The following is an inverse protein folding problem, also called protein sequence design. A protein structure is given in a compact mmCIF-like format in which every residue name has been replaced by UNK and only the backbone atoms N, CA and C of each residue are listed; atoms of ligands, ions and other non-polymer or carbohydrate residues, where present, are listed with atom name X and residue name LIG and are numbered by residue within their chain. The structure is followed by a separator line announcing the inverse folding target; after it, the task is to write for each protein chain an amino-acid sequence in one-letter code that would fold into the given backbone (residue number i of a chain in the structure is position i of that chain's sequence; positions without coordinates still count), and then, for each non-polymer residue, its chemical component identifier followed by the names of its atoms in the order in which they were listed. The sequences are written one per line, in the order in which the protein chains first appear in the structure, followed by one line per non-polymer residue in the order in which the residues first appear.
data_IF_944294775244
#
_entry.id   IF_944294775244
#
_cell.length_a   1.000
_cell.length_b   1.000
_cell.length_c   1.000
_cell.angle_alpha   90.00
_cell.angle_beta   90.00
_cell.angle_gamma   90.00
#
_symmetry.space_group_name_H-M   'P 1'
#
loop_
_entity.id
_entity.type
_entity.pdbx_description
1 polymer ?
#
# COMPACT_ATOMS: atom_id res chain seq x y z
N UNK A 1 -5.85 23.97 -13.40
CA UNK A 1 -6.14 22.21 -14.07
C UNK A 1 -7.33 22.31 -14.13
N UNK A 2 -7.49 21.41 -15.65
CA UNK A 2 -9.08 21.40 -16.27
C UNK A 2 -9.68 20.37 -15.73
N UNK A 3 -11.13 20.15 -15.52
CA UNK A 3 -11.97 19.43 -15.59
C UNK A 3 -11.67 17.64 -15.93
N UNK A 4 -10.83 18.00 -17.57
CA UNK A 4 -10.35 16.75 -18.44
C UNK A 4 -9.13 16.07 -17.76
N UNK A 5 -8.36 17.14 -17.29
CA UNK A 5 -7.14 16.86 -16.60
C UNK A 5 -7.16 16.25 -15.74
N UNK A 6 -7.90 16.21 -14.46
CA UNK A 6 -8.16 15.94 -13.12
C UNK A 6 -8.77 14.67 -13.85
N UNK A 7 -9.52 14.51 -14.53
CA UNK A 7 -10.27 13.22 -14.81
C UNK A 7 -9.60 12.25 -15.26
N UNK A 8 -8.65 12.36 -16.31
CA UNK A 8 -7.39 11.63 -16.78
C UNK A 8 -6.65 11.33 -15.91
N UNK A 9 -6.16 11.95 -14.81
CA UNK A 9 -5.63 11.94 -13.46
C UNK A 9 -5.86 10.61 -12.42
N UNK A 10 -7.29 10.75 -12.84
CA UNK A 10 -7.93 9.82 -11.71
C UNK A 10 -7.93 8.50 -12.25
N UNK A 11 -8.51 8.45 -13.67
CA UNK A 11 -8.39 7.04 -14.73
C UNK A 11 -7.14 6.61 -14.01
N UNK A 12 -5.56 7.45 -14.37
CA UNK A 12 -4.53 6.86 -14.31
C UNK A 12 -3.87 5.83 -12.99
N UNK A 13 -4.71 6.83 -11.73
CA UNK A 13 -4.32 6.40 -10.39
C UNK A 13 -4.97 5.02 -10.28
N UNK A 14 -5.83 5.38 -10.46
CA UNK A 14 -7.22 3.80 -10.40
C UNK A 14 -6.66 2.51 -11.46
N UNK A 15 -5.87 2.75 -12.89
CA UNK A 15 -5.68 1.81 -13.73
C UNK A 15 -4.07 1.24 -13.07
N UNK A 16 -3.19 2.06 -12.48
CA UNK A 16 -2.15 1.58 -12.02
C UNK A 16 -2.04 0.88 -10.69
N UNK A 17 -3.17 0.90 -9.71
CA UNK A 17 -3.79 0.48 -8.67
C UNK A 17 -4.07 -1.06 -9.03
N UNK A 18 -5.26 -0.96 -9.91
CA UNK A 18 -5.61 -2.34 -10.41
C UNK A 18 -4.43 -3.34 -10.74
N UNK A 19 -3.30 -2.45 -11.90
CA UNK A 19 -2.35 -3.36 -12.37
C UNK A 19 -1.53 -4.12 -11.22
N UNK A 20 -1.47 -3.10 -10.22
CA UNK A 20 -0.60 -3.67 -9.05
C UNK A 20 -1.55 -4.76 -8.28
N UNK A 21 -2.62 -4.54 -8.03
CA UNK A 21 -3.41 -5.37 -7.35
C UNK A 21 -3.09 -6.40 -7.90
N UNK A 22 -3.16 -7.43 -9.71
CA UNK A 22 -3.30 -7.86 -10.11
C UNK A 22 -1.84 -8.48 -10.19
N UNK A 23 -0.90 -7.47 -10.08
CA UNK A 23 0.81 -8.00 -10.27
C UNK A 23 1.18 -9.41 -8.94
N UNK A 24 0.53 -8.65 -7.75
CA UNK A 24 0.70 -8.96 -6.28
C UNK A 24 0.23 -10.87 -6.49
N UNK A 25 1.25 -11.63 -5.35
CA UNK A 25 1.11 -12.78 -5.43
C UNK A 25 -0.22 -12.58 -3.86
N UNK A 26 -1.32 -13.59 -4.73
CA UNK A 26 -2.39 -13.60 -4.31
C UNK A 26 -3.62 -14.02 -4.67
N UNK A 27 -4.99 -13.54 -4.42
CA UNK A 27 -5.83 -14.77 -5.14
C UNK A 27 -6.36 -13.82 -6.50
N UNK A 28 -6.01 -12.68 -6.64
CA UNK A 28 -6.64 -11.68 -7.67
C UNK A 28 -5.28 -12.04 -8.77
N UNK A 29 -3.83 -12.10 -8.28
CA UNK A 29 -3.09 -13.17 -9.41
C UNK A 29 -3.39 -14.60 -9.62
N UNK A 30 -3.69 -15.13 -8.90
CA UNK A 30 -4.19 -16.85 -9.03
C UNK A 30 -5.00 -16.96 -10.19
N UNK A 31 -6.13 -15.42 -9.83
CA UNK A 31 -7.28 -15.83 -10.80
C UNK A 31 -7.26 -15.66 -12.66
N UNK A 32 -6.44 -14.87 -12.84
CA UNK A 32 -5.51 -14.81 -14.10
C UNK A 32 -4.73 -15.57 -14.46
N UNK A 33 -3.54 -16.09 -13.84
CA UNK A 33 -2.23 -17.34 -13.91
C UNK A 33 -2.78 -18.38 -14.59
N UNK A 34 -4.17 -18.99 -13.94
CA UNK A 34 -4.53 -19.75 -14.51
C UNK A 34 -5.04 -20.13 -15.78
N UNK A 35 -4.86 -19.07 -17.15
CA UNK A 35 -5.02 -18.68 -17.95
C UNK A 35 -3.91 -18.31 -18.65
N UNK A 36 -2.42 -18.10 -18.07
CA UNK A 36 -1.34 -17.96 -18.54
C UNK A 36 -0.21 -19.04 -18.25
N UNK A 37 0.01 -19.50 -19.75
CA UNK A 37 0.73 -21.07 -19.54
C UNK A 37 2.32 -20.44 -19.59
N UNK A 38 2.99 -19.49 -19.52
CA UNK A 38 4.51 -18.86 -19.49
C UNK A 38 4.30 -17.92 -18.71
N UNK A 39 3.31 -16.89 -18.00
CA UNK A 39 3.97 -15.77 -17.39
C UNK A 39 4.95 -15.63 -16.38
N UNK A 40 5.75 -14.67 -16.75
CA UNK A 40 6.58 -14.42 -16.32
C UNK A 40 6.56 -14.09 -14.88
N UNK A 41 7.46 -13.58 -13.65
CA UNK A 41 7.14 -13.48 -12.14
C UNK A 41 6.51 -12.42 -12.01
N UNK A 42 6.94 -11.22 -13.17
CA UNK A 42 6.88 -9.62 -13.13
C UNK A 42 5.58 -9.48 -14.30
N UNK A 43 5.17 -10.19 -15.00
CA UNK A 43 4.44 -9.73 -16.01
C UNK A 43 3.22 -10.26 -15.84
N UNK A 44 1.73 -8.87 -15.98
CA UNK A 44 0.37 -9.09 -15.96
C UNK A 44 0.12 -10.25 -17.38
N UNK A 45 -0.12 -10.56 -17.90
CA UNK A 45 -0.77 -11.22 -19.01
C UNK A 45 -2.52 -10.70 -19.32
N UNK A 46 -2.23 -9.72 -20.18
CA UNK A 46 -3.22 -9.03 -20.07
C UNK A 46 -4.66 -9.73 -20.85
N UNK A 47 -3.99 -10.69 -21.71
CA UNK A 47 -5.32 -11.54 -22.10
C UNK A 47 -5.68 -12.60 -21.50
N UNK A 48 -4.97 -13.14 -20.52
CA UNK A 48 -5.23 -13.83 -19.37
C UNK A 48 -6.12 -13.21 -18.12
N UNK A 49 -5.97 -11.49 -18.36
CA UNK A 49 -7.00 -11.23 -17.71
C UNK A 49 -8.10 -10.61 -18.16
N UNK A 50 -8.16 -10.81 -19.44
CA UNK A 50 -9.54 -10.67 -20.14
C UNK A 50 -10.08 -11.61 -20.49
N UNK A 51 -9.69 -12.85 -20.23
CA UNK A 51 -10.18 -14.39 -20.04
C UNK A 51 -11.16 -13.91 -18.36
N UNK A 52 -10.37 -13.90 -17.14
CA UNK A 52 -11.30 -13.72 -16.38
C UNK A 52 -12.75 -12.43 -16.33
N UNK A 53 -11.99 -11.32 -16.98
CA UNK A 53 -13.54 -10.83 -17.07
C UNK A 53 -13.85 -11.14 -18.15
N UNK A 54 -14.01 -11.51 -19.36
CA UNK A 54 -15.21 -12.46 -20.22
C UNK A 54 -15.95 -13.65 -19.43
N UNK A 55 -15.17 -14.51 -18.83
CA UNK A 55 -15.90 -15.74 -18.35
C UNK A 55 -17.04 -14.75 -17.50
N UNK A 56 -16.99 -13.84 -16.29
CA UNK A 56 -17.53 -13.34 -15.62
C UNK A 56 -18.73 -12.92 -16.09
N UNK A 57 -18.23 -11.72 -17.56
CA UNK A 57 -19.51 -11.06 -17.98
C UNK A 57 -20.19 -12.34 -18.31
N UNK A 58 -20.07 -13.36 -19.38
CA UNK A 58 -20.95 -14.33 -19.89
C UNK A 58 -21.70 -15.15 -18.17
N UNK A 59 -20.85 -15.28 -16.78
CA UNK A 59 -21.91 -16.05 -16.31
C UNK A 59 -22.79 -15.07 -15.34
N UNK A 60 -22.44 -13.97 -15.70
CA UNK A 60 -23.53 -12.41 -15.12
C UNK A 60 -24.49 -12.56 -15.93
N UNK A 61 -24.40 -12.96 -17.03
CA UNK A 61 -25.69 -12.66 -18.06
C UNK A 61 -25.74 -11.33 -18.71
N UNK A 62 -24.35 -10.75 -18.70
CA UNK A 62 -23.76 -9.08 -19.01
C UNK A 62 -23.56 -9.25 -20.30
N UNK A 63 -23.08 -10.32 -21.28
CA UNK A 63 -22.57 -10.71 -22.28
C UNK A 63 -23.11 -12.37 -22.91
N UNK A 64 -23.37 -12.40 -23.88
CA UNK A 64 -23.78 -13.25 -24.71
C UNK A 64 -22.74 -14.54 -24.62
N UNK A 65 -22.72 -16.00 -24.49
CA UNK A 65 -21.58 -16.51 -24.34
C UNK A 65 -20.92 -17.38 -26.20
N UNK A 66 -21.61 -16.59 -27.03
CA UNK A 66 -21.54 -16.82 -28.51
C UNK A 66 -20.51 -15.73 -28.87
N UNK A 67 -20.73 -14.80 -28.32
CA UNK A 67 -19.62 -13.55 -28.78
C UNK A 67 -18.07 -14.11 -28.32
N UNK A 68 -17.41 -14.84 -29.33
CA UNK A 68 -15.87 -15.55 -29.46
C UNK A 68 -15.16 -14.35 -28.98
N UNK A 69 -15.38 -13.32 -29.87
CA UNK A 69 -14.11 -12.02 -29.68
C UNK A 69 -14.06 -10.77 -28.83
N UNK A 70 -14.83 -11.39 -27.55
CA UNK A 70 -15.05 -10.57 -26.21
C UNK A 70 -13.45 -10.35 -26.09
N UNK A 71 -13.24 -11.90 -25.35
CA UNK A 71 -11.70 -12.14 -24.92
C UNK A 71 -10.53 -11.00 -25.10
N UNK A 72 -10.52 -11.09 -27.00
CA UNK A 72 -9.53 -9.87 -27.58
C UNK A 72 -9.90 -8.79 -27.26
N UNK A 73 -11.20 -8.16 -27.61
CA UNK A 73 -11.35 -6.82 -27.82
C UNK A 73 -11.56 -6.62 -26.42
N UNK A 74 -11.65 -6.97 -24.91
CA UNK A 74 -11.55 -7.02 -23.46
C UNK A 74 -9.30 -6.27 -23.71
N UNK A 75 -8.76 -6.97 -24.28
CA UNK A 75 -7.55 -7.03 -24.04
C UNK A 75 -6.90 -5.83 -24.27
N UNK A 76 -7.48 -4.97 -25.65
CA UNK A 76 -7.12 -3.65 -25.71
C UNK A 76 -7.54 -2.46 -24.75
N UNK A 77 -8.96 -3.15 -24.33
CA UNK A 77 -9.85 -2.16 -23.17
C UNK A 77 -9.06 -2.22 -21.88
N UNK A 78 -8.25 -3.38 -21.56
CA UNK A 78 -7.63 -3.52 -20.27
C UNK A 78 -6.00 -2.83 -20.66
N UNK A 79 -5.22 -2.51 -21.63
CA UNK A 79 -3.92 -2.24 -22.11
C UNK A 79 -4.38 -1.08 -21.68
N UNK A 80 -4.95 -0.47 -22.10
CA UNK A 80 -5.70 1.06 -22.03
C UNK A 80 -5.81 1.52 -20.50
N UNK A 81 -6.62 0.51 -19.91
CA UNK A 81 -7.11 1.04 -18.05
C UNK A 81 -5.93 0.96 -17.71
N UNK A 82 -4.63 0.01 -17.71
CA UNK A 82 -3.77 -0.04 -17.11
C UNK A 82 -2.18 1.13 -17.21
N UNK A 83 -2.33 1.39 -18.82
CA UNK A 83 -1.62 2.64 -19.41
C UNK A 83 -2.27 3.88 -18.48
N UNK A 84 -3.57 4.40 -18.07
CA UNK A 84 -4.19 5.16 -17.40
C UNK A 84 -5.06 5.74 -18.75
N UNK A 85 -5.18 5.38 -19.54
CA UNK A 85 -6.18 6.01 -20.45
C UNK A 85 -7.35 4.99 -20.74
N UNK A 86 -8.80 5.79 -20.77
CA UNK A 86 -10.01 5.52 -21.02
C UNK A 86 -10.52 3.83 -20.25
N UNK A 87 -10.08 3.96 -18.89
CA UNK A 87 -10.54 3.37 -17.58
C UNK A 87 -12.16 3.77 -17.60
N UNK A 88 -13.19 3.37 -17.87
CA UNK A 88 -14.46 3.89 -17.41
C UNK A 88 -14.78 3.31 -15.89
N UNK A 89 -16.24 3.69 -15.72
CA UNK A 89 -16.73 2.91 -14.60
C UNK A 89 -17.30 2.00 -14.95
N UNK A 90 -17.54 1.62 -16.44
CA UNK A 90 -17.90 0.35 -16.94
C UNK A 90 -16.83 -0.80 -16.67
N UNK A 91 -15.87 -0.64 -16.93
CA UNK A 91 -14.52 -1.29 -16.88
C UNK A 91 -13.96 -1.70 -15.37
N UNK A 92 -14.02 -0.48 -14.70
CA UNK A 92 -14.27 -0.59 -13.17
C UNK A 92 -15.01 -1.86 -12.64
N UNK A 93 -15.80 -1.35 -12.83
CA UNK A 93 -16.79 -2.41 -12.36
C UNK A 93 -17.05 -3.48 -13.03
N UNK A 94 -16.19 -4.30 -13.71
CA UNK A 94 -16.09 -5.46 -14.61
C UNK A 94 -14.60 -6.21 -13.87
N UNK A 95 -13.86 -5.03 -13.16
CA UNK A 95 -12.60 -5.46 -12.13
C UNK A 95 -12.99 -6.20 -11.48
N UNK A 96 -13.90 -5.29 -10.76
CA UNK A 96 -14.92 -5.80 -9.20
C UNK A 96 -15.55 -6.67 -9.13
N UNK A 97 -16.22 -6.87 -10.13
CA UNK A 97 -16.75 -8.21 -10.03
C UNK A 97 -15.92 -9.57 -10.50
N UNK A 98 -15.13 -9.53 -12.03
CA UNK A 98 -14.42 -10.46 -12.10
C UNK A 98 -13.10 -11.33 -11.18
N UNK A 99 -12.75 -10.17 -10.73
CA UNK A 99 -11.85 -10.71 -9.49
C UNK A 99 -12.05 -10.60 -8.41
N UNK A 100 -13.68 -10.54 -8.00
CA UNK A 100 -13.99 -10.23 -6.52
C UNK A 100 -13.24 -9.70 -5.46
N UNK A 101 -13.00 -8.38 -6.09
CA UNK A 101 -12.33 -7.57 -5.26
C UNK A 101 -12.77 -6.84 -3.70
N UNK A 102 -11.64 -6.96 -3.11
CA UNK A 102 -12.11 -6.94 -1.25
C UNK A 102 -12.91 -5.50 -1.71
N UNK A 103 -13.89 -5.49 0.07
CA UNK A 103 -14.89 -3.91 -0.17
C UNK A 103 -13.57 -2.67 -0.18
N UNK A 104 -12.17 -3.13 0.66
CA UNK A 104 -11.37 -2.34 0.65
C UNK A 104 -10.69 -1.62 -0.84
N UNK A 105 -10.31 -2.77 -1.64
CA UNK A 105 -9.55 -2.57 -2.87
C UNK A 105 -10.98 -1.73 -3.65
N UNK A 106 -12.07 -1.99 -3.76
CA UNK A 106 -13.42 -1.46 -4.30
C UNK A 106 -13.43 -0.04 -3.82
N UNK A 107 -13.14 0.22 -2.58
CA UNK A 107 -13.24 1.44 -1.98
C UNK A 107 -12.14 2.29 -2.54
N UNK A 108 -10.83 1.68 -2.68
CA UNK A 108 -9.56 2.61 -3.04
C UNK A 108 -9.71 2.65 -4.43
N UNK A 109 -9.95 1.72 -5.19
CA UNK A 109 -9.53 1.89 -6.90
C UNK A 109 -11.10 3.30 -6.93
N UNK A 110 -12.22 3.28 -6.64
CA UNK A 110 -13.19 4.32 -7.19
C UNK A 110 -12.80 5.80 -6.16
N UNK A 111 -11.81 5.61 -4.96
CA UNK A 111 -11.35 6.86 -4.79
C UNK A 111 -10.52 7.18 -5.15
N UNK A 112 -9.59 6.82 -6.31
CA UNK A 112 -8.72 7.11 -7.20
C UNK A 112 -9.01 7.54 -8.33
N UNK A 113 -10.08 6.83 -8.54
CA UNK A 113 -10.78 7.24 -10.02
C UNK A 113 -11.90 8.80 -9.84
N UNK A 114 -12.16 8.99 -8.81
CA UNK A 114 -13.11 10.09 -8.55
C UNK A 114 -11.85 10.82 -7.59
N UNK A 115 -10.65 10.67 -7.21
CA UNK A 115 -9.89 11.81 -6.52
C UNK A 115 -9.22 12.78 -7.63
N UNK A 116 -10.25 13.84 -7.29
CA UNK A 116 -10.08 15.20 -8.45
C UNK A 116 -9.25 16.48 -7.37
N UNK A 117 -9.02 16.04 -5.83
CA UNK A 117 -8.67 17.28 -5.39
C UNK A 117 -7.44 16.77 -4.56
N UNK A 118 -6.65 16.11 -4.19
CA UNK A 118 -5.71 16.09 -3.17
C UNK A 118 -4.47 15.66 -4.27
N UNK A 119 -3.66 16.22 -3.52
CA UNK A 119 -2.02 15.98 -3.92
C UNK A 119 -1.91 14.32 -3.50
N UNK A 120 -1.96 13.34 -4.95
CA UNK A 120 -0.92 12.24 -4.66
C UNK A 120 0.63 11.82 -4.17
N UNK A 121 1.23 12.92 -4.62
CA UNK A 121 2.62 12.94 -4.30
C UNK A 121 2.65 14.14 -3.14
N UNK A 122 3.05 13.77 -2.06
CA UNK A 122 3.44 14.45 -1.21
C UNK A 122 5.25 14.57 -0.63
N UNK A 123 5.71 16.09 -0.77
CA UNK A 123 7.13 16.33 -0.29
C UNK A 123 7.38 17.36 0.69
N UNK A 124 7.54 16.94 1.75
CA UNK A 124 7.74 18.01 2.82
C UNK A 124 9.49 18.20 3.16
N UNK A 125 9.83 18.85 4.32
CA UNK A 125 11.01 19.40 4.46
C UNK A 125 11.37 18.96 5.99
N UNK A 126 11.55 17.88 6.05
CA UNK A 126 11.73 16.84 7.15
C UNK A 126 13.04 16.96 7.30
N UNK A 127 13.82 17.20 8.71
CA UNK A 127 15.11 17.38 8.61
C UNK A 127 16.02 16.51 8.68
N UNK A 128 16.81 16.31 7.75
CA UNK A 128 17.67 15.20 8.10
C UNK A 128 18.08 14.25 9.82
N UNK A 129 18.23 13.11 9.55
CA UNK A 129 18.55 12.13 10.26
C UNK A 129 19.85 12.55 10.81
N UNK A 130 20.11 12.66 12.49
CA UNK A 130 21.52 12.86 12.70
C UNK A 130 22.06 11.50 12.68
N UNK A 131 21.72 10.56 12.20
CA UNK A 131 22.58 9.33 12.16
C UNK A 131 22.41 8.74 10.79
N UNK A 132 23.69 9.17 9.92
CA UNK A 132 23.96 8.56 8.59
C UNK A 132 22.60 7.27 8.57
N UNK A 133 21.65 7.68 7.21
CA UNK A 133 20.82 6.59 6.44
C UNK A 133 20.83 6.34 5.32
N UNK A 134 22.36 5.30 5.65
CA UNK A 134 22.67 4.40 4.51
C UNK A 134 21.57 3.30 4.60
N UNK A 135 20.47 4.26 3.24
CA UNK A 135 19.40 2.95 2.61
C UNK A 135 20.18 2.25 1.57
N UNK A 136 20.49 2.05 1.46
CA UNK A 136 21.18 1.03 0.03
C UNK A 136 19.80 0.74 -0.62
N UNK A 137 18.47 1.39 -0.65
CA UNK A 137 17.64 0.57 -1.43
C UNK A 137 16.52 2.41 -1.44
N UNK A 138 15.70 2.14 -2.35
CA UNK A 138 14.35 2.93 -2.78
C UNK A 138 13.23 1.83 -2.06
N UNK A 139 12.06 2.43 -1.76
CA UNK A 139 10.59 1.44 -1.68
C UNK A 139 10.05 1.87 -2.52
N UNK A 140 9.25 0.97 -3.62
CA UNK A 140 8.67 1.00 -4.87
C UNK A 140 7.05 0.53 -4.32
N UNK A 141 6.97 0.32 -3.20
CA UNK A 141 5.54 0.08 -3.03
C UNK A 141 5.80 -0.47 -0.93
N UNK A 142 4.74 0.40 -0.16
CA UNK A 142 4.75 0.37 0.85
C UNK A 142 3.24 0.07 1.03
N UNK A 143 2.49 -1.02 1.83
CA UNK A 143 1.21 -1.10 1.95
C UNK A 143 1.25 -1.45 3.83
N UNK A 144 0.90 -0.46 4.78
CA UNK A 144 0.61 -0.84 5.85
C UNK A 144 -0.68 -0.72 6.45
N UNK A 145 -1.15 -1.69 7.45
CA UNK A 145 -2.01 -1.66 8.12
C UNK A 145 -1.59 -1.88 9.93
N UNK A 146 -2.59 -0.93 10.62
CA UNK A 146 -1.98 -0.99 11.69
C UNK A 146 -3.78 -0.84 12.43
N UNK A 147 -3.72 -1.96 13.19
CA UNK A 147 -4.82 -2.61 13.69
C UNK A 147 -4.76 -2.17 15.77
N UNK A 148 -5.59 -1.44 15.99
CA UNK A 148 -6.19 -1.30 17.10
C UNK A 148 -6.75 -2.10 18.00
N UNK A 149 -6.80 -2.69 18.79
CA UNK A 149 -7.27 -3.62 19.95
C UNK A 149 -8.62 -3.04 20.82
N UNK A 150 -9.38 -3.65 21.42
CA UNK A 150 -10.72 -3.52 21.78
C UNK A 150 -10.29 -2.57 23.08
N UNK A 151 -8.79 -2.27 23.87
CA UNK A 151 -8.71 -1.15 24.50
C UNK A 151 -8.15 -0.11 24.00
N UNK A 152 -8.35 0.19 23.25
CA UNK A 152 -7.59 1.25 21.89
C UNK A 152 -6.23 1.23 21.57
N UNK A 153 -5.92 -0.02 22.35
CA UNK A 153 -4.08 -0.02 22.01
C UNK A 153 -3.57 -0.67 21.19
N UNK A 154 -2.57 0.21 19.90
CA UNK A 154 -1.93 -0.89 19.08
C UNK A 154 -2.19 -2.54 19.62
N UNK A 155 -2.73 -3.11 18.57
CA UNK A 155 -2.51 -4.58 18.60
C UNK A 155 -1.54 -5.54 17.66
N UNK A 156 -1.66 -5.15 16.78
CA UNK A 156 -1.07 -5.26 15.27
C UNK A 156 -0.76 -4.83 14.59
N UNK A 157 0.41 -4.75 13.26
CA UNK A 157 1.02 -3.81 12.47
C UNK A 157 1.25 -4.86 11.16
N UNK A 158 0.37 -4.69 10.33
CA UNK A 158 1.03 -5.82 8.86
C UNK A 158 1.82 -4.78 7.81
N UNK A 159 2.83 -5.04 7.35
CA UNK A 159 4.00 -4.39 6.56
C UNK A 159 4.31 -5.08 5.24
N UNK A 160 4.09 -4.62 3.90
CA UNK A 160 4.39 -5.37 2.53
C UNK A 160 4.96 -4.31 2.47
N UNK A 161 6.35 -4.40 1.88
CA UNK A 161 6.84 -3.69 1.00
C UNK A 161 7.98 -4.17 0.19
N UNK A 162 8.05 -3.85 -1.14
CA UNK A 162 8.78 -3.86 -2.33
C UNK A 162 10.04 -2.59 -2.50
N UNK A 163 11.34 -3.61 -1.93
CA UNK A 163 12.48 -2.54 -1.97
C UNK A 163 13.23 -3.05 -3.52
N UNK A 164 13.52 -1.64 -4.11
CA UNK A 164 14.73 -1.95 -4.92
C UNK A 164 15.79 -1.87 -4.46
N UNK A 165 17.07 -2.56 -4.86
CA UNK A 165 18.32 -2.05 -4.29
C UNK A 165 18.90 -1.25 -4.97
N UNK A 166 20.14 -0.22 -4.36
CA UNK A 166 20.32 1.08 -4.98
C UNK A 166 22.50 0.67 -4.79
N UNK A 167 22.26 -0.22 -4.26
CA UNK A 167 23.95 -0.78 -3.95
C UNK A 167 24.10 -2.39 -4.25
N UNK A 168 24.92 -2.73 -4.90
CA UNK A 168 24.99 -4.36 -5.30
C UNK A 168 25.60 -4.64 -4.03
N UNK A 169 25.12 -5.67 -3.33
CA UNK A 169 25.38 -6.66 -2.36
C UNK A 169 24.26 -6.57 -1.06
N UNK A 170 23.39 -5.76 -1.13
CA UNK A 170 22.35 -5.49 -0.35
C UNK A 170 21.93 -6.50 0.32
N UNK A 171 21.74 -6.81 1.74
CA UNK A 171 21.53 -7.79 2.19
C UNK A 171 20.57 -8.31 3.22
N UNK A 172 20.28 -7.10 3.81
CA UNK A 172 19.32 -6.66 4.50
C UNK A 172 18.34 -5.32 4.48
N UNK A 173 17.31 -5.16 5.09
CA UNK A 173 16.28 -4.05 5.42
C UNK A 173 16.87 -3.84 6.95
N UNK A 174 16.93 -2.95 7.59
CA UNK A 174 17.10 -2.83 8.59
C UNK A 174 15.75 -1.51 8.77
N UNK A 175 14.16 -2.59 9.33
CA UNK A 175 13.45 -2.37 10.32
C UNK A 175 13.28 -1.54 11.57
N UNK A 176 12.69 -0.58 11.54
CA UNK A 176 13.26 0.77 12.98
C UNK A 176 11.94 0.55 13.60
N UNK A 177 11.93 0.88 14.86
CA UNK A 177 10.61 0.58 15.55
C UNK A 177 11.10 1.48 17.05
N UNK A 178 9.91 2.37 17.50
CA UNK A 178 10.18 3.10 18.99
C UNK A 178 9.76 2.40 20.62
N UNK A 179 9.61 1.13 20.14
CA UNK A 179 9.36 0.66 21.52
C UNK A 179 9.93 -0.76 20.93
N UNK A 180 10.40 -1.37 22.48
CA UNK A 180 10.77 -3.44 22.14
C UNK A 180 9.20 -3.90 23.05
N UNK A 181 8.19 -3.40 23.45
CA UNK A 181 6.52 -4.01 23.42
C UNK A 181 6.55 -4.52 22.17
N UNK A 182 7.40 -5.01 21.17
CA UNK A 182 6.63 -5.84 20.47
C UNK A 182 7.54 -7.37 19.70
N UNK A 183 6.94 -7.99 19.18
CA UNK A 183 7.30 -9.12 18.80
C UNK A 183 7.26 -8.89 16.77
N UNK A 184 7.87 -9.32 16.09
CA UNK A 184 8.33 -9.31 14.77
C UNK A 184 8.40 -10.43 14.14
N UNK A 185 7.22 -11.15 13.01
CA UNK A 185 7.03 -12.09 12.40
C UNK A 185 7.38 -12.03 10.78
N UNK A 186 8.32 -12.36 10.59
CA UNK A 186 8.41 -11.94 8.80
C UNK A 186 7.81 -13.23 8.27
N UNK A 187 7.03 -13.20 7.64
CA UNK A 187 5.99 -13.95 6.89
C UNK A 187 6.53 -14.61 5.95
N UNK A 188 7.13 -13.67 5.28
CA UNK A 188 7.91 -13.64 3.26
C UNK A 188 8.97 -12.70 3.20
N UNK A 189 9.55 -13.41 2.63
CA UNK A 189 11.15 -12.62 1.67
C UNK A 189 12.64 -12.08 2.29
N UNK A 190 12.65 -12.96 3.83
CA UNK A 190 13.86 -12.83 4.68
C UNK A 190 13.75 -13.56 5.71
N UNK A 191 14.48 -13.84 6.71
CA UNK A 191 14.36 -14.37 8.08
C UNK A 191 15.04 -12.94 8.81
N UNK A 192 14.48 -13.01 10.46
CA UNK A 192 14.89 -12.03 11.28
C UNK A 192 15.56 -12.33 12.02
N UNK A 193 16.81 -10.45 12.59
CA UNK A 193 18.09 -10.91 13.55
C UNK A 193 16.91 -10.51 14.97
N UNK A 194 17.85 -11.00 15.79
CA UNK A 194 17.91 -10.34 17.15
C UNK A 194 17.17 -8.89 17.05
N UNK A 195 16.45 -8.35 18.15
CA UNK A 195 16.39 -6.91 18.25
C UNK A 195 17.60 -6.51 18.96
N UNK A 196 17.65 -5.18 18.25
CA UNK A 196 18.72 -4.38 19.10
C UNK A 196 18.91 -2.61 19.27
N UNK A 197 19.36 -2.20 20.15
CA UNK A 197 19.36 -1.15 20.05
C UNK A 197 20.02 0.01 19.10
N UNK A 198 19.08 0.88 18.19
CA UNK A 198 19.76 1.72 17.16
C UNK A 198 20.25 3.19 17.22
N UNK A 199 19.22 3.57 18.51
CA UNK A 199 19.83 5.11 19.17
C UNK A 199 19.12 5.21 20.33
N UNK A 200 18.77 6.41 20.70
CA UNK A 200 18.36 6.49 22.19
C UNK A 200 16.86 6.20 22.16
N UNK A 201 16.41 6.26 20.82
CA UNK A 201 15.21 6.78 21.11
C UNK A 201 14.72 5.34 19.74
N UNK A 202 15.04 4.84 19.35
CA UNK A 202 14.69 3.65 18.35
C UNK A 202 15.12 2.26 18.17
N UNK A 203 14.93 1.18 18.12
CA UNK A 203 15.34 -0.24 18.32
C UNK A 203 15.21 -0.54 16.72
N UNK A 204 15.50 -1.33 16.38
CA UNK A 204 16.06 -2.17 14.83
C UNK A 204 15.85 -3.53 15.15
N UNK A 205 15.44 -4.11 14.19
CA UNK A 205 15.51 -5.75 13.42
C UNK A 205 16.37 -5.74 12.18
N UNK A 206 17.16 -6.37 11.59
CA UNK A 206 17.46 -6.96 10.38
C UNK A 206 16.98 -8.01 9.73
N UNK A 207 15.71 -7.71 9.18
CA UNK A 207 15.56 -8.71 7.80
C UNK A 207 16.06 -8.79 6.87
N UNK A 208 16.97 -10.02 7.06
CA UNK A 208 18.11 -10.52 6.04
C UNK A 208 17.25 -11.47 5.06
N UNK A 209 17.64 -10.65 3.72
CA UNK A 209 16.98 -11.74 2.54
C UNK A 209 18.07 -13.25 1.92
N UNK A 210 17.30 -13.67 1.22
CA UNK A 210 17.70 -15.14 1.21
C UNK A 210 19.22 -15.19 0.40
N UNK A 211 19.21 -14.05 -0.91
CA UNK A 211 20.22 -13.69 -1.04
C UNK A 211 20.33 -11.95 -0.97
N UNK A 212 21.76 -11.90 -1.37
CA UNK A 212 22.20 -10.52 -1.51
C UNK A 212 21.66 -9.99 -2.84
N UNK A 213 21.00 -8.57 -3.10
CA UNK A 213 20.37 -8.29 -4.21
C UNK A 213 21.47 -7.37 -5.22
N UNK A 214 21.45 -7.50 -6.04
CA UNK A 214 21.78 -6.93 -7.08
C UNK A 214 21.55 -5.65 -7.48
N UNK A 215 22.19 -4.62 -7.38
CA UNK A 215 22.16 -3.04 -8.30
C UNK A 215 20.66 -3.33 -9.39
N UNK A 216 19.90 -2.78 -8.84
CA UNK A 216 18.53 -2.43 -9.49
C UNK A 216 17.48 -3.96 -9.25
N UNK A 217 17.98 -4.52 -8.34
CA UNK A 217 16.77 -5.90 -8.27
C UNK A 217 16.34 -5.84 -7.29
N UNK A 218 14.86 -6.09 -7.39
CA UNK A 218 13.78 -5.59 -6.30
C UNK A 218 13.69 -7.12 -5.45
N UNK A 219 13.72 -6.53 -4.14
CA UNK A 219 13.12 -8.00 -2.96
C UNK A 219 11.42 -7.46 -2.45
N UNK A 220 10.41 -7.83 -2.17
CA UNK A 220 9.17 -8.26 -1.62
C UNK A 220 10.16 -8.65 -0.03
N UNK A 221 9.20 -8.16 0.63
CA UNK A 221 8.91 -7.90 2.13
C UNK A 221 7.79 -8.16 2.41
N UNK A 222 7.37 -9.04 3.76
CA UNK A 222 5.80 -9.03 4.49
C UNK A 222 6.56 -9.30 5.60
N UNK A 223 5.36 -8.84 6.74
CA UNK A 223 6.07 -8.92 7.93
C UNK A 223 5.37 -8.22 8.40
N UNK A 224 4.48 -9.27 9.99
CA UNK A 224 3.96 -8.17 11.49
C UNK A 224 4.62 -8.19 12.51
N UNK A 225 4.35 -6.30 12.82
CA UNK A 225 4.60 -6.43 14.31
C UNK A 225 3.41 -6.78 15.23
N UNK A 226 3.73 -7.49 15.85
CA UNK A 226 2.54 -7.88 16.91
C UNK A 226 2.98 -6.68 18.25
N UNK A 227 2.55 -5.93 18.98
CA UNK A 227 2.57 -5.02 20.16
C UNK A 227 2.42 -5.48 21.39
N UNK A 228 2.43 -5.35 22.22
CA UNK A 228 2.97 -6.10 23.85
C UNK A 228 2.65 -4.85 24.91
N UNK A 229 2.24 -3.72 24.40
CA UNK A 229 2.40 -2.39 25.22
C UNK A 229 1.65 -2.49 26.76
N UNK A 230 2.87 -1.90 27.65
CA UNK A 230 2.54 -2.28 28.90
C UNK A 230 1.66 -0.72 29.35
N UNK A 231 1.91 0.40 28.62
CA UNK A 231 0.82 1.48 28.94
C UNK A 231 0.45 2.27 27.21
N UNK A 232 -0.77 2.38 26.91
CA UNK A 232 -0.83 3.19 26.06
C UNK A 232 -0.27 4.32 25.81
N UNK A 233 0.73 3.83 24.44
CA UNK A 233 1.34 4.81 23.49
C UNK A 233 0.33 5.99 23.17
N UNK A 234 0.81 6.99 22.44
CA UNK A 234 0.40 7.69 21.84
C UNK A 234 -1.07 7.62 20.82
N UNK A 235 -1.88 8.31 20.85
CA UNK A 235 -2.99 8.07 19.70
C UNK A 235 -2.92 8.55 17.98
N UNK A 236 -1.70 7.77 17.83
CA UNK A 236 -1.29 8.42 16.30
C UNK A 236 -0.24 7.11 15.74
N UNK A 237 -0.29 7.03 14.37
CA UNK A 237 0.20 6.25 13.37
C UNK A 237 1.07 7.09 12.64
N UNK A 238 2.25 6.97 12.64
CA UNK A 238 3.10 7.83 11.49
C UNK A 238 4.27 7.13 11.01
N UNK A 239 4.45 7.40 9.48
CA UNK A 239 5.12 7.03 8.82
C UNK A 239 6.28 7.84 8.29
N UNK A 240 7.44 7.93 8.51
CA UNK A 240 8.02 8.95 8.19
C UNK A 240 9.39 8.20 6.91
N UNK A 241 9.83 9.38 6.12
CA UNK A 241 10.43 8.61 4.72
C UNK A 241 11.89 10.05 4.90
N UNK A 242 12.55 9.26 4.38
CA UNK A 242 14.24 10.29 4.40
C UNK A 242 14.26 10.21 2.46
N UNK A 243 13.55 9.54 2.09
CA UNK A 243 14.11 8.90 0.73
C UNK A 243 12.36 9.32 0.07
N UNK A 244 12.31 8.92 -1.94
CA UNK A 244 11.21 8.82 -2.15
C UNK A 244 10.72 7.48 -1.89
N UNK A 245 9.34 7.50 -1.50
CA UNK A 245 8.78 6.33 -1.22
C UNK A 245 7.40 5.95 -2.27
N UNK A 246 7.60 4.84 -2.92
CA UNK A 246 6.40 4.92 -4.20
C UNK A 246 5.26 4.42 -3.97
N UNK A 247 3.89 4.13 -4.23
CA UNK A 247 2.98 3.50 -3.98
C UNK A 247 2.66 2.98 -2.24
N UNK A 248 2.32 3.85 -1.83
CA UNK A 248 2.41 4.02 -0.31
C UNK A 248 0.32 3.77 -0.05
N UNK A 249 0.56 2.88 0.54
CA UNK A 249 -1.17 2.41 0.97
C UNK A 249 -1.21 2.47 2.56
N UNK A 250 -1.55 3.18 3.39
CA UNK A 250 -1.47 3.51 4.90
C UNK A 250 -2.98 3.09 5.39
N UNK A 251 -3.04 2.16 6.09
CA UNK A 251 -4.37 1.49 7.09
C UNK A 251 -4.58 1.99 7.99
N UNK A 252 -5.59 2.11 9.12
CA UNK A 252 -5.80 2.12 10.20
C UNK A 252 -7.42 1.51 10.45
N UNK A 253 -7.18 0.31 11.53
CA UNK A 253 -8.58 -0.02 12.04
C UNK A 253 -8.63 -0.14 12.90
N UNK A 254 -10.29 0.18 13.59
CA UNK A 254 -10.50 0.14 15.31
C UNK A 254 -11.24 -0.66 15.18
N UNK A 255 -11.04 -1.56 16.64
CA UNK A 255 -12.22 -2.76 16.98
C UNK A 255 -13.13 -1.82 17.27
N UNK A 256 -14.77 -2.26 16.58
CA UNK A 256 -15.76 -1.84 16.93
C UNK A 256 -16.07 -1.25 18.28
N UNK A 257 -16.02 -1.87 19.19
CA UNK A 257 -15.96 -1.51 20.76
C UNK A 257 -14.92 -0.48 21.32
N UNK A 258 -14.16 0.33 20.42
CA UNK A 258 -13.32 1.40 20.78
C UNK A 258 -13.13 2.04 19.60
N UNK A 259 -14.33 3.10 19.51
CA UNK A 259 -14.00 3.75 17.77
C UNK A 259 -13.72 5.49 18.48
N UNK A 260 -13.10 5.81 17.62
CA UNK A 260 -12.38 7.10 17.81
C UNK A 260 -13.38 8.19 17.52
N UNK A 261 -13.22 9.50 18.76
CA UNK A 261 -14.21 10.30 18.81
C UNK A 261 -14.15 11.11 17.83
N UNK A 262 -12.44 11.10 17.07
CA UNK A 262 -12.34 12.26 15.87
C UNK A 262 -11.20 11.51 15.47
N UNK A 263 -11.00 11.48 14.00
CA UNK A 263 -9.92 10.77 13.40
C UNK A 263 -9.24 11.92 12.60
N UNK A 264 -8.08 12.08 12.43
CA UNK A 264 -7.16 12.99 11.06
C UNK A 264 -6.55 11.83 10.45
N UNK A 265 -6.35 12.41 8.66
CA UNK A 265 -4.98 12.11 8.53
C UNK A 265 -4.37 13.24 8.30
N UNK A 266 -2.88 13.03 9.38
CA UNK A 266 -1.93 14.31 9.20
C UNK A 266 -0.46 14.29 8.41
N UNK A 267 0.26 15.07 8.53
CA UNK A 267 1.21 15.63 8.18
C UNK A 267 2.02 16.05 9.33
N UNK A 268 3.30 16.06 9.53
CA UNK A 268 4.15 16.47 10.59
C UNK A 268 5.47 17.11 10.11
N UNK A 269 5.68 17.83 10.45
CA UNK A 269 7.28 18.29 9.97
C UNK A 269 8.05 17.71 10.60
N UNK A 270 8.78 16.89 11.77
CA UNK A 270 9.30 15.67 12.04
C UNK A 270 8.58 14.65 12.40
N UNK A 271 9.55 13.29 13.14
CA UNK A 271 8.99 12.03 13.65
C UNK A 271 9.46 12.18 15.37
N UNK A 272 10.07 13.01 15.71
CA UNK A 272 10.15 13.17 17.20
C UNK A 272 9.39 14.15 17.69
N UNK A 273 8.82 13.77 19.14
CA UNK A 273 8.80 13.94 19.98
C UNK A 273 9.80 14.99 20.92
N UNK A 274 9.32 16.14 21.23
CA UNK A 274 8.05 16.96 21.46
C UNK A 274 8.14 17.76 20.50
N UNK A 275 9.06 17.95 19.42
CA UNK A 275 8.84 18.98 18.13
C UNK A 275 7.46 18.58 17.07
N UNK A 276 6.26 18.22 18.04
CA UNK A 276 5.57 17.80 17.09
C UNK A 276 4.27 18.57 16.26
N UNK A 277 5.15 19.44 15.61
CA UNK A 277 4.52 20.23 14.42
C UNK A 277 3.61 19.58 13.35
N UNK A 278 2.41 19.80 13.64
CA UNK A 278 1.39 19.11 12.48
C UNK A 278 1.47 20.92 11.58
N UNK A 279 1.86 20.30 10.17
CA UNK A 279 1.92 20.60 8.89
C UNK A 279 0.84 20.94 8.46
N UNK A 280 -0.37 20.16 8.46
CA UNK A 280 -1.36 19.65 7.91
C UNK A 280 -1.88 18.69 8.20
N UNK A 281 -3.21 18.52 8.22
CA UNK A 281 -4.04 17.62 8.94
C UNK A 281 -5.62 17.99 8.12
N UNK A 282 -6.49 16.96 8.05
CA UNK A 282 -7.52 16.72 7.75
C UNK A 282 -8.50 15.30 8.14
N UNK A 283 -9.39 15.79 9.01
CA UNK A 283 -10.48 15.30 9.26
C UNK A 283 -10.87 14.23 8.63
N UNK A 284 -10.91 12.65 8.83
CA UNK A 284 -11.89 11.57 7.63
C UNK A 284 -12.36 10.76 8.86
N UNK A 285 -13.38 9.91 7.81
CA UNK A 285 -14.74 9.00 8.72
C UNK A 285 -14.10 7.89 8.33
N UNK A 286 -14.44 6.93 9.33
CA UNK A 286 -14.19 5.75 9.30
C UNK A 286 -15.35 4.90 8.09
N UNK A 287 -14.93 3.92 7.61
CA UNK A 287 -15.37 3.20 6.58
C UNK A 287 -16.82 2.42 7.98
N UNK A 288 -17.37 1.23 6.48
CA UNK A 288 -18.33 0.51 7.50
C UNK A 288 -17.27 -0.64 7.92
N UNK A 289 -16.61 -0.73 7.88
CA UNK A 289 -15.37 -1.65 8.30
C UNK A 289 -14.39 -1.00 9.29
N UNK A 290 -14.65 0.06 9.80
CA UNK A 290 -14.59 1.00 11.59
C UNK A 290 -12.79 0.86 10.84
N UNK A 291 -12.27 1.40 9.91
CA UNK A 291 -11.29 1.77 9.22
C UNK A 291 -11.18 2.97 8.57
N UNK A 292 -10.09 3.42 8.45
CA UNK A 292 -9.78 4.75 7.18
C UNK A 292 -8.27 4.59 6.60
N UNK A 293 -8.23 4.68 5.56
CA UNK A 293 -7.10 4.68 4.76
C UNK A 293 -6.65 5.77 3.91
N UNK A 294 -5.25 5.64 3.43
CA UNK A 294 -5.01 6.63 2.47
C UNK A 294 -3.73 6.17 1.55
N UNK A 295 -3.95 6.17 0.18
CA UNK A 295 -2.94 6.00 -0.69
C UNK A 295 -2.35 7.17 -1.12
N UNK A 296 -0.88 7.15 -1.56
CA UNK A 296 -0.65 8.18 -1.84
C UNK A 296 0.70 7.55 -3.44
N UNK A 297 0.75 8.16 -4.41
CA UNK A 297 1.64 7.93 -5.44
C UNK A 297 2.75 7.84 -5.54
N UNK A 298 3.46 8.77 -4.31
CA UNK A 298 4.92 9.06 -3.40
C UNK A 298 4.41 9.88 -2.51
N UNK A 299 5.45 9.85 -1.37
CA UNK A 299 5.72 10.56 -0.23
C UNK A 299 7.70 10.33 -0.13
N UNK A 300 7.76 11.98 0.40
CA UNK A 300 9.38 11.62 0.10
C UNK A 300 10.03 13.70 1.26
N UNK A 301 10.62 13.34 2.10
CA UNK A 301 11.38 14.10 3.22
C UNK A 301 10.12 14.55 4.11
N UNK A 302 9.02 13.62 4.50
CA UNK A 302 7.91 13.91 5.37
C UNK A 302 7.16 12.92 6.28
N UNK A 303 6.37 13.26 7.42
CA UNK A 303 6.11 12.64 8.29
C UNK A 303 4.27 12.26 8.11
N UNK A 304 3.59 11.14 7.64
CA UNK A 304 2.15 11.50 7.28
C UNK A 304 2.08 10.11 8.14
N UNK A 305 0.32 9.69 8.52
CA UNK A 305 -0.66 9.28 9.17
C UNK A 305 -1.61 9.01 9.48
N UNK A 306 -1.91 9.03 10.61
CA UNK A 306 -3.06 9.17 11.27
C UNK A 306 -2.81 9.33 12.56
N UNK A 307 -3.84 10.48 13.20
CA UNK A 307 -4.42 10.41 14.63
C UNK A 307 -5.74 10.79 15.09
N UNK A 308 -5.90 10.29 16.18
CA UNK A 308 -7.31 10.09 16.52
C UNK A 308 -6.79 10.57 18.05
N UNK A 309 -8.42 11.12 18.46
CA UNK A 309 -9.28 11.17 19.65
C UNK A 309 -10.38 10.43 19.96
N UNK A 310 -10.21 9.94 21.39
CA UNK A 310 -11.12 8.82 21.90
C UNK A 310 -11.91 9.51 22.75
#
# INVERSE_FOLDING_TARGET
MSINERHARGQRSAGLYLQHLLARPGPYRAAWEQFAHDAKPDEIRQDAVGQVIADWLYESGERDDTDTGLARMLKDRISRAFGGRGLSLETLRWFEGAFGLSRHDVQRVRELYRSVLRPTIITGQMPLPRVPYSAGHETTLLYEHHVLGRDGVPARHHTQQTFRALIDGMSNYQYRIDTTEADIRVVRGGTISPMYRFSQELWAVDIQFHHPLAYGEEAYVDWWTIFHYSRPPATEFRRATHRRTEHLDLRIEFHPEKLPSRLWWTQWADYREPDDVVVDEEEVALDEEFSAHRYLEAMEHTVLGFRWEW
#
